data_IF_126992114570
#
_entry.id   IF_126992114570
#
_cell.length_a   1.000
_cell.length_b   1.000
_cell.length_c   1.000
_cell.angle_alpha   90.00
_cell.angle_beta   90.00
_cell.angle_gamma   90.00
#
_symmetry.space_group_name_H-M   'P 1'
#
loop_
_entity.id
_entity.type
_entity.pdbx_description
1 polymer ?
#
# COMPACT_ATOMS: atom_id res chain seq x y z
N UNK A 1 2.24 -0.01 10.43
CA UNK A 1 2.87 -0.17 8.46
C UNK A 1 1.25 0.07 7.86
N UNK A 2 0.13 -0.49 8.45
CA UNK A 2 -1.10 -0.78 7.83
C UNK A 2 -1.36 1.08 7.70
N UNK A 3 -1.21 1.40 8.72
CA UNK A 3 -1.47 3.05 8.72
C UNK A 3 -0.79 3.64 8.03
N UNK A 4 0.11 3.49 7.71
CA UNK A 4 0.83 4.24 6.87
C UNK A 4 0.96 4.22 5.23
N UNK A 5 0.60 3.12 5.00
CA UNK A 5 -0.45 2.45 3.24
C UNK A 5 -1.58 3.45 3.72
N UNK A 6 -2.56 3.34 4.56
CA UNK A 6 -3.50 3.88 4.32
C UNK A 6 -3.35 5.09 4.19
N UNK A 7 -2.74 6.15 4.84
CA UNK A 7 -2.38 7.35 4.48
C UNK A 7 -1.78 8.14 3.06
N UNK A 8 -1.11 7.25 2.75
CA UNK A 8 -0.68 7.09 1.57
C UNK A 8 -1.66 7.20 0.35
N UNK A 9 -1.99 6.14 0.68
CA UNK A 9 -3.92 5.68 -0.65
C UNK A 9 -4.66 7.19 -0.46
N UNK A 10 -5.35 7.38 1.22
CA UNK A 10 -6.05 8.25 1.05
C UNK A 10 -5.74 9.48 0.82
N UNK A 11 -4.08 9.86 0.42
CA UNK A 11 -3.94 10.95 -0.17
C UNK A 11 -4.48 10.72 -1.46
N UNK A 12 -4.31 9.88 -2.44
CA UNK A 12 -4.25 10.23 -3.54
C UNK A 12 -5.47 9.69 -4.32
N UNK A 13 -6.71 9.51 -3.85
CA UNK A 13 -7.65 9.02 -3.85
C UNK A 13 -8.63 9.94 -3.75
N UNK A 14 -9.78 9.47 -4.68
CA UNK A 14 -10.91 10.44 -4.76
C UNK A 14 -11.68 9.62 -3.34
N UNK A 15 -12.01 8.71 -3.05
CA UNK A 15 -13.14 8.25 -2.23
C UNK A 15 -12.18 7.69 -1.33
N UNK A 16 -11.47 8.52 -0.18
CA UNK A 16 -10.73 8.06 1.04
C UNK A 16 -11.43 6.95 1.84
N UNK A 17 -13.13 7.42 1.49
CA UNK A 17 -13.72 6.35 2.83
C UNK A 17 -13.51 4.88 2.35
N UNK A 18 -13.12 4.63 1.22
CA UNK A 18 -13.53 3.26 0.29
C UNK A 18 -11.55 2.46 0.43
N UNK A 19 -11.13 3.41 1.21
CA UNK A 19 -9.72 2.56 1.16
C UNK A 19 -9.61 1.86 2.19
N UNK A 20 -8.86 0.67 2.19
CA UNK A 20 -8.71 -0.59 3.27
C UNK A 20 -7.41 -1.14 2.69
N UNK A 21 -6.86 -1.70 4.20
CA UNK A 21 -5.51 -2.28 4.20
C UNK A 21 -5.69 -3.02 5.17
N UNK A 22 -5.30 -4.76 4.71
CA UNK A 22 -5.44 -5.49 5.52
C UNK A 22 -3.81 -6.15 5.41
N UNK A 23 -3.64 -6.09 7.00
CA UNK A 23 -2.35 -7.17 6.99
C UNK A 23 -2.00 -8.45 7.64
N UNK A 24 -1.53 -9.24 6.95
CA UNK A 24 -0.77 -10.52 7.44
C UNK A 24 0.38 -10.42 7.55
N UNK A 25 0.79 -11.21 9.17
CA UNK A 25 1.83 -11.35 9.36
C UNK A 25 2.22 -12.94 9.11
N UNK A 26 3.21 -13.52 8.58
CA UNK A 26 3.58 -14.77 8.67
C UNK A 26 4.84 -15.08 7.87
N UNK A 27 5.83 -16.01 8.83
CA UNK A 27 7.01 -16.63 8.76
C UNK A 27 8.03 -14.83 8.57
N UNK A 28 7.60 -14.24 9.98
CA UNK A 28 8.34 -13.25 9.68
C UNK A 28 8.49 -11.93 8.86
N UNK A 29 7.52 -12.29 7.84
CA UNK A 29 7.02 -11.45 6.91
C UNK A 29 5.77 -10.80 6.60
N UNK A 30 5.37 -9.29 6.24
CA UNK A 30 4.50 -9.02 6.42
C UNK A 30 3.68 -8.45 5.29
N UNK A 31 2.57 -9.00 5.00
CA UNK A 31 1.84 -9.00 3.65
C UNK A 31 0.49 -8.11 4.23
N UNK A 32 0.56 -7.09 2.93
CA UNK A 32 0.18 -5.35 3.14
C UNK A 32 -1.13 -6.20 1.86
N UNK A 33 -2.03 -5.80 1.68
CA UNK A 33 -3.32 -5.64 0.48
C UNK A 33 -4.16 -4.36 1.11
N UNK A 34 -3.69 -3.53 -0.66
CA UNK A 34 -5.05 -2.26 -0.24
C UNK A 34 -5.92 -2.93 -0.93
N UNK A 35 -6.87 -2.02 -0.65
CA UNK A 35 -7.85 -1.91 -1.57
C UNK A 35 -8.69 -0.58 -1.64
N UNK A 36 -8.85 -0.44 -2.92
CA UNK A 36 -9.49 1.21 -3.25
C UNK A 36 -11.01 0.82 -3.90
N UNK A 37 -11.17 1.95 -3.81
CA UNK A 37 -12.66 2.20 -5.17
C UNK A 37 -12.54 1.97 -6.35
N UNK A 38 -12.98 1.64 -7.04
CA UNK A 38 -11.96 1.07 -8.50
C UNK A 38 -12.65 1.85 -9.74
N UNK A 39 -13.05 3.10 -8.90
CA UNK A 39 -12.80 3.94 -9.78
C UNK A 39 -11.38 4.80 -9.48
N UNK A 40 -10.53 4.39 -8.11
CA UNK A 40 -9.62 5.38 -8.10
C UNK A 40 -8.32 4.15 -8.05
N UNK A 41 -8.54 3.19 -8.57
CA UNK A 41 -7.15 1.82 -9.11
C UNK A 41 -5.87 2.58 -9.84
N UNK A 42 -6.88 3.64 -10.96
CA UNK A 42 -5.33 4.49 -11.84
C UNK A 42 -4.51 5.04 -10.84
N UNK A 43 -5.27 5.85 -10.10
CA UNK A 43 -4.39 6.47 -8.79
C UNK A 43 -3.56 6.10 -8.12
N UNK A 44 -4.15 4.91 -7.65
CA UNK A 44 -2.74 4.24 -6.82
C UNK A 44 -1.66 2.76 -7.68
N UNK A 45 -2.22 2.97 -9.08
CA UNK A 45 -1.04 2.45 -9.56
C UNK A 45 -0.04 2.93 -10.87
N UNK A 46 -1.00 3.83 -11.45
CA UNK A 46 -0.53 5.21 -11.98
C UNK A 46 -0.03 4.30 -13.52
N UNK A 47 0.50 5.10 -14.19
CA UNK A 47 1.01 4.79 -15.47
C UNK A 47 2.04 4.12 -15.40
N UNK A 48 2.07 2.56 -16.08
CA UNK A 48 3.06 2.16 -16.26
C UNK A 48 3.44 1.43 -14.36
N UNK A 49 2.43 1.26 -13.71
CA UNK A 49 2.75 1.08 -12.56
C UNK A 49 3.48 2.03 -11.82
N UNK A 50 3.46 3.04 -12.18
CA UNK A 50 4.94 4.00 -11.45
C UNK A 50 4.78 4.43 -9.83
N UNK A 51 3.37 4.32 -9.56
CA UNK A 51 2.21 4.93 -8.26
C UNK A 51 2.56 3.38 -7.20
N UNK A 52 2.17 2.41 -7.77
CA UNK A 52 2.28 1.63 -7.58
C UNK A 52 4.00 1.26 -7.13
N UNK A 53 4.77 1.54 -7.63
CA UNK A 53 6.12 1.17 -7.49
C UNK A 53 6.85 2.27 -6.24
N UNK A 54 6.44 3.56 -6.62
CA UNK A 54 6.68 4.45 -5.63
C UNK A 54 5.67 4.24 -4.27
N UNK A 55 5.33 3.64 -3.65
CA UNK A 55 4.19 3.51 -2.59
C UNK A 55 5.31 2.32 -2.00
N UNK A 56 5.82 0.58 -3.23
CA UNK A 56 6.27 -0.10 -2.39
C UNK A 56 7.65 0.22 -1.96
N UNK A 57 8.21 1.17 -2.44
CA UNK A 57 9.81 1.88 -2.36
C UNK A 57 9.12 2.77 -0.59
N UNK A 58 8.88 3.19 -0.70
CA UNK A 58 8.41 4.19 0.49
C UNK A 58 7.91 2.83 1.92
N UNK A 59 7.23 1.99 1.36
CA UNK A 59 6.48 0.73 1.97
C UNK A 59 8.04 0.19 2.58
N UNK A 60 8.63 -0.42 1.91
CA UNK A 60 9.72 -1.22 1.91
C UNK A 60 11.05 -0.57 2.75
N UNK A 61 10.91 0.66 2.47
CA UNK A 61 11.66 1.57 3.16
C UNK A 61 11.83 1.72 4.92
N UNK A 62 10.68 2.26 5.19
CA UNK A 62 9.98 2.19 6.41
C UNK A 62 9.50 0.70 7.25
N UNK A 63 9.55 -0.61 6.33
CA UNK A 63 9.58 -1.63 6.74
C UNK A 63 11.60 -1.85 7.07
N UNK A 64 12.47 -1.71 6.40
CA UNK A 64 13.83 -1.92 6.56
C UNK A 64 14.20 -1.41 8.01
N UNK A 65 13.93 -0.14 8.12
CA UNK A 65 13.90 0.66 9.37
C UNK A 65 13.93 0.02 10.43
N UNK A 66 12.87 -0.99 10.80
CA UNK A 66 12.48 -1.91 11.70
C UNK A 66 13.02 -3.45 11.80
N UNK A 67 13.92 -3.54 10.80
CA UNK A 67 14.63 -5.33 10.18
C UNK A 67 12.87 -5.64 9.96
N UNK A 68 11.90 -5.59 9.06
CA UNK A 68 10.99 -6.34 8.66
C UNK A 68 11.32 -6.34 7.01
N UNK A 69 10.35 -7.77 6.74
CA UNK A 69 10.10 -7.75 5.25
C UNK A 69 8.63 -7.66 4.72
N UNK A 70 8.41 -6.67 4.10
CA UNK A 70 6.85 -6.65 3.91
C UNK A 70 6.90 -6.86 2.12
N UNK A 71 5.81 -7.37 1.66
CA UNK A 71 5.33 -7.03 0.38
C UNK A 71 4.22 -6.38 0.40
N UNK A 72 3.54 -5.48 -0.32
CA UNK A 72 2.17 -4.95 -0.48
C UNK A 72 2.06 -5.35 -2.17
N UNK A 73 0.14 -5.75 -2.09
CA UNK A 73 -0.86 -6.29 -3.22
C UNK A 73 -1.65 -4.66 -2.87
N UNK A 74 -2.18 -4.60 -4.74
CA UNK A 74 -3.13 -3.32 -4.49
C UNK A 74 -4.32 -4.25 -5.47
N UNK A 75 -5.30 -4.11 -5.03
CA UNK A 75 -6.80 -4.54 -5.67
C UNK A 75 -7.89 -3.96 -6.35
#
# INVERSE_FOLDING_TARGET
MKELLETIAKALVQFPEDVHAEMEEKEGEIHLTLSVNEQDMGKVIGRSGRIAKAIRSVMNAAASKQNLRISVDIQ
#
